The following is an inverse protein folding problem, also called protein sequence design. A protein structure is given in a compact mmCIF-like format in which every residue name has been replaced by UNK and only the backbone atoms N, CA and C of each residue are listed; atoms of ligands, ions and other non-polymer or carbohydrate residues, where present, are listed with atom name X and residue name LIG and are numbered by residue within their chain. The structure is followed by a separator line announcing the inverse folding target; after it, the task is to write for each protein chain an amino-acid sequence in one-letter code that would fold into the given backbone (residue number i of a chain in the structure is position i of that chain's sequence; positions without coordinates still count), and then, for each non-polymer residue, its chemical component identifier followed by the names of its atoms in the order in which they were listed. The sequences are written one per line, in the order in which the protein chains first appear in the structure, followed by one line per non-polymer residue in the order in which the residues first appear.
data_IF_244815668052
#
_entry.id   IF_244815668052
#
_cell.length_a   1.000
_cell.length_b   1.000
_cell.length_c   1.000
_cell.angle_alpha   90.00
_cell.angle_beta   90.00
_cell.angle_gamma   90.00
#
_symmetry.space_group_name_H-M   'P 1'
#
loop_
_entity.id
_entity.type
_entity.pdbx_description
1 polymer ?
#
# COMPACT_ATOMS: atom_id res chain seq x y z
N UNK A 1 7.19 17.81 2.50
CA UNK A 1 6.89 16.91 1.49
C UNK A 1 5.80 15.61 1.93
N UNK A 2 4.64 16.02 2.16
CA UNK A 2 3.87 15.11 2.79
C UNK A 2 4.13 13.54 2.05
N UNK A 3 4.54 13.63 1.03
CA UNK A 3 4.72 12.10 0.55
C UNK A 3 5.73 11.24 1.03
N UNK A 4 6.55 11.74 1.90
CA UNK A 4 7.48 11.09 2.77
C UNK A 4 6.89 10.26 3.42
N UNK A 5 5.53 9.90 4.08
CA UNK A 5 4.98 10.12 5.36
C UNK A 5 4.37 8.50 4.49
N UNK A 6 4.51 8.14 2.98
CA UNK A 6 4.40 6.94 2.02
C UNK A 6 5.94 6.26 1.85
N UNK A 7 6.88 6.64 2.07
CA UNK A 7 8.31 6.25 1.78
C UNK A 7 8.68 4.73 1.73
N UNK A 8 7.84 3.97 2.47
CA UNK A 8 7.67 2.73 3.34
C UNK A 8 6.74 1.75 3.03
N UNK A 9 5.80 2.58 2.36
CA UNK A 9 4.34 1.93 1.77
C UNK A 9 4.80 0.87 0.71
N UNK A 10 5.35 -0.23 0.78
CA UNK A 10 6.33 -1.17 -0.12
C UNK A 10 4.58 -2.46 -0.38
N UNK A 11 4.40 -2.87 -1.38
CA UNK A 11 4.25 -4.19 -2.03
C UNK A 11 4.81 -5.38 -1.86
N UNK A 12 5.22 -6.51 -1.46
CA UNK A 12 6.14 -7.66 -1.43
C UNK A 12 4.63 -8.74 -2.22
N UNK A 13 5.81 -9.38 -3.67
CA UNK A 13 5.14 -10.75 -4.07
C UNK A 13 6.14 -11.44 -3.31
N UNK A 14 5.98 -12.59 -3.32
CA UNK A 14 6.58 -13.92 -2.99
C UNK A 14 6.29 -15.03 -4.80
N UNK A 15 7.67 -15.13 -4.49
CA UNK A 15 7.60 -15.86 -5.98
C UNK A 15 8.11 -17.56 -5.28
N UNK A 16 8.22 -18.44 -5.73
CA UNK A 16 8.12 -19.53 -5.50
C UNK A 16 8.08 -20.36 -6.92
N UNK A 17 9.16 -20.77 -7.29
CA UNK A 17 9.57 -21.72 -8.63
C UNK A 17 8.57 -21.07 -9.68
N UNK A 18 9.22 -19.66 -9.86
CA UNK A 18 8.90 -19.02 -11.28
C UNK A 18 7.33 -18.57 -10.99
N UNK A 19 6.69 -18.70 -10.34
CA UNK A 19 5.22 -18.42 -9.92
C UNK A 19 5.08 -17.44 -8.64
N UNK A 20 4.18 -16.63 -9.09
CA UNK A 20 3.40 -15.44 -7.74
C UNK A 20 2.59 -16.33 -7.08
N UNK A 21 2.87 -16.43 -6.00
CA UNK A 21 2.36 -17.48 -5.01
C UNK A 21 1.86 -16.85 -3.85
N UNK A 22 2.14 -15.66 -3.69
CA UNK A 22 1.42 -14.89 -2.75
C UNK A 22 1.86 -13.38 -3.02
N UNK A 23 0.74 -12.47 -2.73
CA UNK A 23 0.78 -10.53 -2.69
C UNK A 23 0.70 -10.14 -1.22
N UNK A 24 1.78 -9.84 -0.64
CA UNK A 24 1.52 -8.87 0.75
C UNK A 24 0.94 -7.65 0.22
N UNK A 25 -0.68 -7.42 0.62
CA UNK A 25 -0.82 -5.58 1.00
C UNK A 25 -0.53 -4.80 1.47
N UNK A 26 0.27 -3.40 1.06
CA UNK A 26 0.59 -2.36 1.99
C UNK A 26 -0.31 -2.18 3.60
N UNK A 27 0.12 -2.60 4.83
CA UNK A 27 -0.49 -1.90 5.46
C UNK A 27 -0.02 -0.40 6.19
N UNK A 28 -1.40 0.18 5.90
CA UNK A 28 -1.31 1.39 5.96
C UNK A 28 -1.74 1.60 7.77
N UNK A 29 -1.03 2.88 8.07
CA UNK A 29 -0.81 3.47 9.60
C UNK A 29 -2.54 4.55 9.39
N UNK A 30 -3.06 4.68 10.57
CA UNK A 30 -3.54 5.35 11.29
C UNK A 30 -3.61 6.91 10.33
N UNK A 31 -2.61 7.11 10.53
CA UNK A 31 -1.79 8.61 10.10
C UNK A 31 -2.57 8.82 8.74
N UNK A 32 -1.35 7.80 7.94
CA UNK A 32 -1.38 7.57 6.22
C UNK A 32 -2.83 7.71 6.21
N UNK A 33 -3.49 7.05 6.41
CA UNK A 33 -5.09 6.76 5.90
C UNK A 33 -6.31 8.27 6.33
N UNK A 34 -5.85 8.96 7.25
CA UNK A 34 -6.12 10.30 7.87
C UNK A 34 -5.47 11.13 6.45
N UNK A 35 -3.86 11.01 6.26
CA UNK A 35 -3.64 11.79 5.06
C UNK A 35 -4.60 12.05 3.82
N UNK A 36 -4.50 10.33 3.39
CA UNK A 36 -5.25 9.93 2.21
C UNK A 36 -7.00 10.94 2.09
N UNK A 37 -7.64 10.27 3.28
CA UNK A 37 -9.04 10.97 3.60
C UNK A 37 -8.65 12.61 3.00
N UNK A 38 -8.20 13.02 3.75
CA UNK A 38 -8.20 14.74 3.56
C UNK A 38 -7.56 15.21 2.15
N UNK A 39 -6.87 14.02 1.29
CA UNK A 39 -6.53 14.42 -0.23
C UNK A 39 -7.39 13.84 -0.81
N UNK A 40 -8.38 13.42 -0.49
CA UNK A 40 -9.57 12.61 -1.57
C UNK A 40 -8.91 11.41 -1.55
N UNK A 41 -8.03 10.66 -1.72
CA UNK A 41 -7.31 9.39 -2.02
C UNK A 41 -8.12 8.28 -1.87
N UNK A 42 -8.41 7.26 -2.08
CA UNK A 42 -8.86 6.19 -1.29
C UNK A 42 -7.95 5.35 -1.35
N UNK A 43 -7.92 4.32 -0.47
CA UNK A 43 -7.04 3.60 0.01
C UNK A 43 -6.56 2.44 -0.77
N UNK A 44 -7.29 2.10 -1.64
CA UNK A 44 -7.69 1.74 -3.25
C UNK A 44 -6.35 1.80 -4.25
N UNK A 45 -5.86 3.04 -3.99
CA UNK A 45 -4.56 3.48 -5.21
C UNK A 45 -3.33 2.81 -3.95
N UNK A 46 -3.06 2.45 -3.16
CA UNK A 46 -2.19 2.09 -2.16
C UNK A 46 -1.90 0.64 -2.53
N UNK A 47 -3.74 0.09 -1.85
CA UNK A 47 -4.01 -1.09 -2.05
C UNK A 47 -4.83 -1.98 -3.17
N UNK A 48 -4.14 -2.80 -4.16
CA UNK A 48 -5.08 -3.28 -5.16
C UNK A 48 -6.51 -4.02 -4.57
N UNK A 49 -7.23 -3.38 -4.61
CA UNK A 49 -8.75 -3.92 -4.34
C UNK A 49 -9.01 -5.35 -4.77
N UNK A 50 -9.18 -6.24 -4.17
CA UNK A 50 -9.71 -7.47 -4.17
C UNK A 50 -11.34 -7.37 -5.20
#
# INVERSE_FOLDING_TARGET
QILKLFSLVERHTLIENGNDVHLFEPELTDLQKQVLGLLGIPETAYRRGL
#
